data_IF_420585201055
#
_entry.id   IF_420585201055
#
_cell.length_a   1.000
_cell.length_b   1.000
_cell.length_c   1.000
_cell.angle_alpha   90.00
_cell.angle_beta   90.00
_cell.angle_gamma   90.00
#
_symmetry.space_group_name_H-M   'P 1'
#
loop_
_entity.id
_entity.type
_entity.pdbx_description
1 polymer ?
#
# COMPACT_ATOMS: atom_id res chain seq x y z
N UNK A 1 11.19 10.37 10.03
CA UNK A 1 11.53 11.26 9.50
C UNK A 1 10.85 10.92 7.85
N UNK A 2 9.81 11.70 8.00
CA UNK A 2 9.30 11.62 6.69
C UNK A 2 9.56 11.68 5.49
N UNK A 3 10.86 12.41 5.34
CA UNK A 3 11.34 13.28 4.39
C UNK A 3 11.58 12.77 3.04
N UNK A 4 11.06 11.65 2.74
CA UNK A 4 11.50 10.66 1.50
C UNK A 4 10.60 9.71 1.43
N UNK A 5 9.42 9.94 1.80
CA UNK A 5 8.05 9.02 1.64
C UNK A 5 7.78 9.56 -0.32
N UNK A 6 7.07 8.64 -0.74
CA UNK A 6 6.54 9.12 -2.13
C UNK A 6 5.20 8.49 -2.43
N UNK A 7 4.66 8.37 -0.80
CA UNK A 7 3.26 8.42 -0.50
C UNK A 7 2.69 9.78 -0.74
N UNK A 8 1.43 10.18 -1.15
CA UNK A 8 1.06 11.51 -1.13
C UNK A 8 0.55 11.89 0.21
N UNK A 9 1.18 13.38 0.62
CA UNK A 9 0.83 13.96 1.90
C UNK A 9 -0.47 13.89 2.28
N UNK A 10 -1.31 14.01 1.61
CA UNK A 10 -2.77 13.98 1.76
C UNK A 10 -3.06 12.97 2.58
N UNK A 11 -2.73 11.52 1.91
CA UNK A 11 -2.83 10.14 2.57
C UNK A 11 -1.90 10.27 4.25
N UNK A 12 -1.10 10.37 3.97
CA UNK A 12 -0.35 10.48 5.44
C UNK A 12 -0.72 11.55 6.65
N UNK A 13 -1.74 11.96 6.39
CA UNK A 13 -2.23 13.00 7.13
C UNK A 13 -3.56 11.70 7.77
N UNK A 14 -4.35 11.76 6.64
CA UNK A 14 -5.22 10.01 7.12
C UNK A 14 -4.63 9.28 7.61
N UNK A 15 -3.69 8.44 7.62
CA UNK A 15 -3.10 7.36 8.20
C UNK A 15 -2.62 7.65 9.59
N UNK A 16 -2.64 9.22 10.08
CA UNK A 16 -1.70 9.65 11.28
C UNK A 16 -3.39 9.47 12.34
N UNK A 17 -4.52 9.79 11.53
CA UNK A 17 -5.63 9.48 12.11
C UNK A 17 -6.39 8.11 12.04
N UNK A 18 -6.43 7.08 11.72
CA UNK A 18 -6.77 6.25 12.19
C UNK A 18 -7.02 5.48 13.35
N UNK A 19 -8.37 5.13 13.50
CA UNK A 19 -8.49 4.51 14.82
C UNK A 19 -8.39 3.24 15.32
N UNK A 20 -8.62 2.35 14.14
CA UNK A 20 -9.00 1.14 14.03
C UNK A 20 -7.49 -0.02 14.85
N UNK A 21 -7.03 -0.91 15.79
CA UNK A 21 -6.09 -1.67 15.65
C UNK A 21 -5.44 -2.13 14.59
N UNK A 22 -6.33 -2.82 14.29
CA UNK A 22 -5.91 -3.76 12.93
C UNK A 22 -5.49 -2.54 11.56
N UNK A 23 -5.82 -1.50 11.54
CA UNK A 23 -5.65 -0.42 10.71
C UNK A 23 -4.37 0.10 11.54
N UNK A 24 -3.93 0.29 12.36
CA UNK A 24 -2.89 0.81 13.06
C UNK A 24 -1.83 0.27 12.85
N UNK A 25 -1.99 -1.64 13.35
CA UNK A 25 -0.84 -2.53 12.79
C UNK A 25 -1.04 -2.56 11.21
N UNK A 26 -1.69 -2.97 10.20
CA UNK A 26 -1.34 -2.68 9.11
C UNK A 26 -0.23 -1.95 8.46
N UNK A 27 -0.09 -0.31 9.06
CA UNK A 27 0.26 0.45 8.65
C UNK A 27 2.03 0.55 8.97
N UNK A 28 2.28 -0.81 9.49
CA UNK A 28 3.73 -0.74 10.28
C UNK A 28 4.42 -2.10 8.83
N UNK A 29 3.44 -1.85 7.80
CA UNK A 29 3.46 -3.21 7.05
C UNK A 29 4.09 -2.29 5.66
N UNK A 30 3.89 -1.07 5.55
CA UNK A 30 4.14 0.03 4.35
C UNK A 30 5.50 0.30 3.79
N UNK A 31 5.85 0.25 2.95
CA UNK A 31 6.93 1.06 2.93
C UNK A 31 6.70 2.22 2.12
N UNK A 32 7.72 3.58 2.70
CA UNK A 32 7.03 4.48 2.11
C UNK A 32 8.11 5.12 0.51
N UNK A 33 8.67 4.08 0.23
CA UNK A 33 9.57 4.00 -0.92
C UNK A 33 8.93 3.35 -1.96
N UNK A 34 7.60 3.22 -1.99
CA UNK A 34 6.21 2.90 -3.05
C UNK A 34 5.22 3.52 -2.84
N UNK A 35 4.81 3.70 -4.03
CA UNK A 35 3.32 4.75 -4.30
C UNK A 35 2.07 4.37 -3.75
N UNK A 36 1.92 2.90 -3.59
CA UNK A 36 1.10 2.54 -2.94
C UNK A 36 1.57 1.80 -1.12
N UNK A 37 2.80 2.38 -1.01
CA UNK A 37 2.79 2.07 0.39
C UNK A 37 2.73 0.39 0.69
N UNK A 38 2.98 -1.02 -0.16
CA UNK A 38 2.88 -1.72 -0.16
C UNK A 38 4.39 -2.45 -0.79
N UNK A 39 4.93 -3.15 -0.28
CA UNK A 39 5.74 -3.96 -0.93
C UNK A 39 5.53 -5.12 -1.04
N UNK A 40 5.50 -5.71 -2.12
CA UNK A 40 5.18 -7.21 -2.74
C UNK A 40 6.10 -8.49 -2.05
N UNK A 41 7.45 -7.80 -1.76
CA UNK A 41 8.15 -8.82 -0.80
C UNK A 41 7.52 -8.96 0.72
N UNK A 42 7.11 -7.69 1.39
CA UNK A 42 7.07 -7.68 2.49
C UNK A 42 5.83 -9.17 2.54
N UNK A 43 6.04 -9.96 3.06
CA UNK A 43 5.95 -11.46 4.23
C UNK A 43 5.67 -11.33 5.73
N UNK A 44 4.44 -11.56 5.98
CA UNK A 44 4.32 -11.37 7.26
C UNK A 44 5.39 -12.40 8.28
N UNK A 45 5.78 -13.23 7.64
CA UNK A 45 6.50 -14.04 8.38
C UNK A 45 8.31 -13.76 7.92
N UNK A 46 8.46 -12.84 7.22
CA UNK A 46 9.72 -12.68 6.85
C UNK A 46 10.79 -11.56 8.28
N UNK A 47 11.98 -12.72 8.99
CA UNK A 47 12.57 -11.83 9.74
C UNK A 47 13.26 -10.74 8.88
N UNK A 48 13.37 -9.88 9.02
CA UNK A 48 14.83 -8.75 8.69
C UNK A 48 15.27 -9.63 7.55
N UNK A 49 15.06 -9.84 5.90
CA UNK A 49 15.90 -10.19 5.06
C UNK A 49 16.37 -8.42 4.65
N UNK A 50 17.58 -8.54 4.89
CA UNK A 50 18.39 -6.43 4.58
C UNK A 50 17.72 -6.67 2.70
N UNK A 51 17.40 -5.62 3.31
CA UNK A 51 16.47 -5.09 1.72
C UNK A 51 17.75 -4.87 0.52
N UNK A 52 17.67 -6.35 -0.61
CA UNK A 52 18.60 -6.20 -1.66
C UNK A 52 19.80 -5.27 -1.59
N UNK A 53 20.55 -4.84 -2.02
CA UNK A 53 21.10 -3.23 -2.25
C UNK A 53 21.22 -3.04 -3.83
N UNK A 54 20.33 -3.50 -4.42
CA UNK A 54 19.74 -3.23 -5.94
C UNK A 54 18.69 -3.54 -5.99
N UNK A 55 17.30 -2.50 -6.40
CA UNK A 55 16.32 -3.10 -7.22
C UNK A 55 14.97 -2.40 -6.26
N UNK A 56 14.45 -1.25 -6.77
CA UNK A 56 13.23 -0.91 -6.64
C UNK A 56 12.07 -2.40 -7.48
N UNK A 57 11.67 -2.90 -6.81
CA UNK A 57 10.63 -3.58 -6.92
C UNK A 57 9.38 -3.52 -7.47
N UNK A 58 9.49 -2.87 -8.68
CA UNK A 58 8.70 -2.47 -9.67
C UNK A 58 8.23 -4.27 -9.94
N UNK A 59 6.92 -4.55 -9.86
CA UNK A 59 6.39 -5.79 -9.67
C UNK A 59 6.57 -6.18 -11.24
N UNK A 60 6.94 -7.08 -11.61
CA UNK A 60 7.53 -7.58 -13.20
C UNK A 60 6.28 -7.13 -14.49
N UNK A 61 6.51 -6.14 -14.78
CA UNK A 61 5.94 -5.09 -16.30
C UNK A 61 4.94 -6.66 -16.14
N UNK A 62 3.38 -5.89 -16.63
CA UNK A 62 2.06 -7.13 -16.69
C UNK A 62 1.48 -7.36 -16.17
N UNK A 63 2.09 -7.45 -14.35
CA UNK A 63 1.42 -8.20 -13.45
C UNK A 63 0.44 -6.76 -12.87
N UNK A 64 -0.31 -7.33 -12.39
CA UNK A 64 -1.77 -6.73 -11.56
C UNK A 64 -1.57 -6.02 -10.48
N UNK A 65 -0.33 -6.60 -10.09
CA UNK A 65 0.36 -5.23 -8.72
C UNK A 65 1.44 -4.31 -9.65
N UNK A 66 1.50 -4.53 -10.83
CA UNK A 66 2.65 -3.12 -10.95
C UNK A 66 1.34 -2.46 -11.73
N UNK A 67 0.27 -2.99 -12.62
CA UNK A 67 -0.80 -1.89 -12.78
C UNK A 67 -1.40 -1.15 -11.76
N UNK A 68 -1.70 -1.57 -10.48
CA UNK A 68 -2.18 -0.62 -9.24
C UNK A 68 -1.05 -0.08 -9.57
N UNK A 69 0.02 -0.36 -8.55
CA UNK A 69 1.08 0.54 -9.19
C UNK A 69 1.04 2.08 -9.69
N UNK A 70 1.13 1.41 -11.53
CA UNK A 70 1.01 2.62 -12.28
C UNK A 70 0.13 3.74 -11.97
N UNK A 71 -1.48 2.60 -11.63
CA UNK A 71 -2.54 3.47 -11.09
C UNK A 71 -2.53 4.98 -10.21
N UNK A 72 -1.81 4.53 -9.07
CA UNK A 72 -1.81 4.74 -8.06
C UNK A 72 -0.53 6.23 -8.35
N UNK A 73 0.04 6.15 -8.76
CA UNK A 73 1.23 7.18 -9.19
C UNK A 73 0.75 8.04 -9.99
N UNK A 74 -0.34 7.54 -10.90
CA UNK A 74 -1.21 8.36 -12.03
C UNK A 74 -2.19 9.44 -11.47
N UNK A 75 -2.85 8.78 -9.95
CA UNK A 75 -3.91 9.08 -9.10
C UNK A 75 -3.22 9.33 -7.78
N UNK A 76 -2.40 9.98 -7.26
CA UNK A 76 -1.32 9.68 -5.68
C UNK A 76 -2.59 10.01 -4.86
N UNK A 77 -3.36 10.77 -4.90
CA UNK A 77 -4.71 11.39 -4.18
C UNK A 77 -5.90 10.45 -4.36
N UNK A 78 -6.21 9.60 -5.03
CA UNK A 78 -7.45 8.79 -5.01
C UNK A 78 -7.10 7.11 -4.26
N UNK A 79 -8.48 7.19 -3.85
CA UNK A 79 -8.26 5.53 -3.35
C UNK A 79 -8.44 4.67 -5.24
N UNK A 80 -7.78 3.58 -5.51
CA UNK A 80 -7.82 2.92 -6.05
C UNK A 80 -8.43 1.73 -6.05
N UNK A 81 -9.69 1.62 -6.51
CA UNK A 81 -10.32 0.14 -7.20
C UNK A 81 -10.38 -0.71 -7.94
N UNK A 82 -9.55 -1.60 -7.95
CA UNK A 82 -9.45 -2.50 -9.25
C UNK A 82 -10.40 -3.57 -9.47
N UNK A 83 -10.81 -3.80 -10.92
CA UNK A 83 -11.81 -4.39 -10.62
C UNK A 83 -10.62 -6.23 -11.19
N UNK A 84 -11.69 -6.78 -10.33
CA UNK A 84 -10.57 -8.25 -10.41
C UNK A 84 -12.18 -9.60 -10.61
N UNK A 85 -12.21 -9.85 -11.89
CA UNK A 85 -13.55 -11.07 -11.88
C UNK A 85 -14.53 -10.00 -11.55
N UNK A 86 -15.19 -10.56 -10.63
CA UNK A 86 -16.80 -10.07 -9.98
C UNK A 86 -16.36 -8.60 -9.22
N UNK A 87 -15.25 -8.72 -8.33
CA UNK A 87 -14.83 -8.17 -7.13
C UNK A 87 -14.32 -7.09 -7.42
N UNK A 88 -14.25 -5.70 -6.67
CA UNK A 88 -13.10 -4.73 -6.55
C UNK A 88 -12.37 -4.82 -5.67
N UNK A 89 -11.18 -4.80 -5.75
CA UNK A 89 -9.43 -5.30 -5.32
C UNK A 89 -9.18 -3.78 -4.61
N UNK A 90 -8.68 -3.52 -3.30
CA UNK A 90 -7.88 -2.55 -3.00
C UNK A 90 -6.71 -2.65 -2.54
N UNK A 91 -5.11 -2.11 -2.62
CA UNK A 91 -3.81 -2.48 -2.51
C UNK A 91 -3.53 -1.85 -1.23
N UNK A 92 -2.44 -1.76 -0.41
CA UNK A 92 -1.45 -1.22 0.75
C UNK A 92 -2.36 -0.12 1.14
N UNK A 93 -2.41 1.20 1.19
CA UNK A 93 -2.77 2.12 1.56
C UNK A 93 -4.17 1.99 1.21
N UNK A 94 -4.63 2.04 0.39
CA UNK A 94 -6.32 1.94 -0.04
C UNK A 94 -6.87 0.55 0.52
N UNK A 95 -6.67 -0.52 0.86
CA UNK A 95 -6.79 -0.95 1.82
C UNK A 95 -7.05 -1.06 3.03
N UNK A 96 -5.76 -0.14 3.64
CA UNK A 96 -5.95 0.09 4.94
C UNK A 96 -6.99 1.26 4.96
N UNK A 97 -6.88 2.27 4.00
CA UNK A 97 -8.26 3.06 4.54
C UNK A 97 -9.89 2.63 4.04
N UNK A 98 -9.97 1.71 3.63
CA UNK A 98 -10.99 0.26 3.56
C UNK A 98 -11.72 -0.17 4.78
N UNK A 99 -10.69 -0.68 5.40
CA UNK A 99 -10.46 -1.17 6.41
C UNK A 99 -10.80 -0.28 7.46
N UNK A 100 -10.53 0.90 7.66
CA UNK A 100 -10.78 1.95 8.51
C UNK A 100 -12.17 2.15 8.11
N UNK A 101 -12.55 2.63 7.61
CA UNK A 101 -13.98 3.76 7.14
C UNK A 101 -14.96 2.75 6.26
N UNK A 102 -14.62 1.24 5.53
CA UNK A 102 -15.55 0.50 5.45
C UNK A 102 -15.90 -0.40 5.86
N UNK A 103 -15.16 -1.08 6.75
CA UNK A 103 -15.54 -2.02 7.82
C UNK A 103 -14.71 -3.43 7.35
N UNK A 104 -13.88 -3.28 6.14
CA UNK A 104 -13.63 -4.40 5.50
C UNK A 104 -12.19 -4.88 6.15
N UNK A 105 -12.75 -6.45 6.21
CA UNK A 105 -11.52 -7.25 6.24
C UNK A 105 -10.06 -7.40 5.77
N UNK A 106 -9.23 -7.29 5.95
CA UNK A 106 -7.91 -7.86 5.68
C UNK A 106 -7.67 -9.35 5.23
N UNK A 107 -7.41 -9.08 3.37
CA UNK A 107 -7.42 -10.82 3.14
C UNK A 107 -5.50 -10.55 2.98
#
# INVERSE_FOLDING_TARGET
DGANSIINAYWLEALENLEKPTSKMLIRQLNPRCPMGFDPNASPNQSKKLASPAGSSQGKKGTLLAYVREQKQRFPDKVILTKVGEFYEAYGIDAILLIEHCGLNSM
#
